data_IF_842763510741
#
_entry.id   IF_842763510741
#
_cell.length_a   1.000
_cell.length_b   1.000
_cell.length_c   1.000
_cell.angle_alpha   90.00
_cell.angle_beta   90.00
_cell.angle_gamma   90.00
#
_symmetry.space_group_name_H-M   'P 1'
#
loop_
_entity.id
_entity.type
_entity.pdbx_description
1 polymer ?
#
# COMPACT_ATOMS: atom_id res chain seq x y z
N UNK A 1 -9.75 8.36 -1.00
CA UNK A 1 -8.73 8.59 0.41
C UNK A 1 -7.41 8.26 0.20
N UNK A 2 -6.53 8.79 0.81
CA UNK A 2 -5.07 8.55 0.69
C UNK A 2 -4.47 7.30 1.29
N UNK A 3 -3.73 6.83 0.82
CA UNK A 3 -3.00 5.60 1.59
C UNK A 3 -1.29 5.63 1.94
N UNK A 4 -0.54 5.52 2.72
CA UNK A 4 0.85 5.24 3.17
C UNK A 4 0.92 4.31 3.51
N UNK A 5 1.32 3.56 2.66
CA UNK A 5 2.03 2.30 2.66
C UNK A 5 3.93 2.66 2.84
N UNK A 6 4.28 1.97 4.71
CA UNK A 6 5.77 2.79 4.73
C UNK A 6 6.12 2.05 6.22
N UNK A 7 6.60 1.45 7.07
CA UNK A 7 7.08 1.18 7.94
C UNK A 7 7.86 1.80 9.04
N UNK A 8 8.58 3.24 8.46
CA UNK A 8 9.88 3.79 8.97
C UNK A 8 9.77 5.36 8.93
N UNK A 9 9.25 5.95 7.95
CA UNK A 9 8.91 7.24 7.31
C UNK A 9 7.78 7.77 8.45
N UNK A 10 7.63 8.84 9.36
CA UNK A 10 6.48 10.06 9.34
C UNK A 10 5.34 10.06 8.60
N UNK A 11 4.34 9.61 8.96
CA UNK A 11 2.49 9.82 7.99
C UNK A 11 2.35 11.21 7.69
N UNK A 12 2.60 11.83 6.27
CA UNK A 12 2.30 13.12 6.20
C UNK A 12 0.45 13.05 6.61
N UNK A 13 0.13 14.37 6.69
CA UNK A 13 -1.69 14.78 7.42
C UNK A 13 -2.01 14.56 6.07
N UNK A 14 -3.39 14.22 6.31
CA UNK A 14 -4.15 13.42 5.28
C UNK A 14 -3.99 12.24 4.97
N UNK A 15 -3.17 11.63 4.83
CA UNK A 15 -2.48 10.37 4.80
C UNK A 15 -3.11 9.16 5.74
N UNK A 16 -3.96 7.94 5.53
CA UNK A 16 -4.00 7.02 5.86
C UNK A 16 -3.02 5.80 6.11
N UNK A 17 -2.28 5.83 7.07
CA UNK A 17 -1.17 4.59 7.43
C UNK A 17 -1.45 3.31 7.54
N UNK A 18 -0.77 2.73 6.57
CA UNK A 18 -0.98 1.55 6.62
C UNK A 18 0.97 0.57 6.54
N UNK A 19 1.04 -0.69 7.27
CA UNK A 19 2.31 -1.15 7.78
C UNK A 19 2.52 -2.24 6.85
N UNK A 20 1.69 -3.02 5.85
CA UNK A 20 1.79 -3.98 5.42
C UNK A 20 1.10 -4.18 4.43
N UNK A 21 1.98 -4.94 2.61
CA UNK A 21 0.97 -4.83 2.06
C UNK A 21 -0.47 -5.40 1.54
N UNK A 22 -0.96 -6.23 2.51
CA UNK A 22 -2.06 -7.21 3.02
C UNK A 22 -3.28 -5.68 3.29
N UNK A 23 -2.45 -4.84 3.90
CA UNK A 23 -3.28 -3.99 4.47
C UNK A 23 -3.46 -2.94 3.68
N UNK A 24 -2.65 -2.51 2.68
CA UNK A 24 -2.94 -1.46 1.28
C UNK A 24 -3.80 -2.16 1.09
N UNK A 25 -3.49 -3.47 0.22
CA UNK A 25 -4.68 -4.13 -0.87
C UNK A 25 -6.08 -3.94 -0.68
N UNK A 26 -6.38 -4.85 1.01
CA UNK A 26 -7.83 -5.00 1.49
C UNK A 26 -8.35 -3.18 1.26
N UNK A 27 -7.18 -2.27 1.08
CA UNK A 27 -7.89 -0.69 1.10
C UNK A 27 -8.17 -0.56 -0.14
N UNK A 28 -7.19 -1.11 -1.33
CA UNK A 28 -7.23 -0.92 -2.84
C UNK A 28 -8.49 -1.22 -2.90
N UNK A 29 -8.54 -2.60 -2.81
CA UNK A 29 -10.06 -3.22 -3.24
C UNK A 29 -11.49 -2.80 -2.75
N UNK A 30 -11.25 -2.08 -1.72
CA UNK A 30 -12.55 -0.78 -1.96
C UNK A 30 -13.11 -0.07 -3.13
N UNK A 31 -11.88 0.29 -3.59
CA UNK A 31 -11.70 1.39 -4.95
C UNK A 31 -12.28 3.21 -4.67
N UNK A 32 -11.90 3.03 -3.33
CA UNK A 32 -11.87 4.44 -2.21
C UNK A 32 -11.07 5.29 -2.41
N UNK A 33 -9.79 4.46 -2.49
CA UNK A 33 -8.44 4.78 -2.55
C UNK A 33 -8.01 6.00 -4.26
N UNK A 34 -7.52 7.00 -3.97
CA UNK A 34 -7.28 8.11 -4.75
C UNK A 34 -6.05 8.16 -5.28
N UNK A 35 -4.94 8.06 -4.12
CA UNK A 35 -3.56 8.08 -4.24
C UNK A 35 -2.82 7.36 -3.16
N UNK A 36 -1.95 6.44 -3.70
CA UNK A 36 -1.02 5.78 -2.62
C UNK A 36 0.11 6.21 -2.80
N UNK A 37 0.90 6.01 -1.63
CA UNK A 37 2.29 5.97 -1.62
C UNK A 37 3.30 4.55 -0.86
N UNK A 38 3.90 4.51 -1.87
CA UNK A 38 4.47 2.61 -1.66
C UNK A 38 6.01 2.86 -1.44
N UNK A 39 6.00 1.97 -0.19
CA UNK A 39 7.07 1.93 0.87
C UNK A 39 7.83 0.38 -0.13
N UNK A 40 8.48 0.02 -0.92
CA UNK A 40 9.17 -1.18 -1.37
C UNK A 40 9.64 -2.20 0.08
N UNK A 41 10.56 -1.80 1.11
CA UNK A 41 10.59 -2.45 1.94
C UNK A 41 10.37 -1.79 3.15
N UNK A 42 9.64 -3.09 3.79
CA UNK A 42 8.75 -3.27 5.04
C UNK A 42 9.33 -3.75 6.30
N UNK A 43 10.79 -3.51 6.17
CA UNK A 43 11.48 -4.72 7.20
C UNK A 43 10.83 -6.23 7.53
N UNK A 44 9.84 -6.31 7.23
CA UNK A 44 8.99 -8.03 7.60
C UNK A 44 8.41 -8.55 6.01
N UNK A 45 9.61 -9.11 5.86
CA UNK A 45 9.50 -9.83 4.42
C UNK A 45 8.56 -11.23 4.35
N UNK A 46 7.77 -11.78 5.92
CA UNK A 46 7.26 -12.60 5.52
C UNK A 46 5.92 -12.36 5.60
N UNK A 47 5.55 -10.98 5.67
CA UNK A 47 4.18 -10.47 4.85
C UNK A 47 4.53 -9.96 3.41
N UNK A 48 5.53 -9.55 2.89
CA UNK A 48 5.46 -9.34 1.84
C UNK A 48 6.55 -7.96 1.90
N UNK A 49 6.47 -7.41 0.08
CA UNK A 49 6.95 -6.24 0.25
C UNK A 49 5.95 -5.44 -0.14
N UNK A 50 6.54 -3.54 -0.51
CA UNK A 50 5.65 -2.83 -1.81
C UNK A 50 5.37 -3.23 -2.75
N UNK A 51 6.30 -4.54 -3.23
CA UNK A 51 5.97 -5.07 -4.49
C UNK A 51 5.18 -5.55 -4.95
N UNK A 52 4.56 -6.39 -3.65
CA UNK A 52 3.55 -7.03 -3.88
C UNK A 52 2.01 -6.34 -3.90
N UNK A 53 2.07 -5.06 -3.23
CA UNK A 53 0.99 -4.30 -3.95
C UNK A 53 1.31 -3.74 -5.21
N UNK A 54 2.24 -3.54 -5.88
CA UNK A 54 2.62 -2.83 -7.42
C UNK A 54 2.29 -4.12 -8.47
N UNK A 55 2.43 -5.82 -8.08
CA UNK A 55 2.02 -6.36 -8.84
C UNK A 55 0.30 -6.74 -8.85
N UNK A 56 0.10 -6.50 -7.88
CA UNK A 56 -1.74 -6.53 -7.33
C UNK A 56 -2.40 -5.96 -8.22
N UNK A 57 -1.84 -3.95 -8.11
CA UNK A 57 -2.33 -2.90 -9.01
C UNK A 57 -1.91 -3.06 -10.73
N UNK A 58 -0.89 -3.65 -10.89
CA UNK A 58 -0.98 -4.24 -12.59
C UNK A 58 -1.97 -5.22 -12.83
N UNK A 59 -2.29 -6.18 -11.69
CA UNK A 59 -3.20 -7.29 -12.36
C UNK A 59 -4.62 -6.68 -12.39
N UNK A 60 -4.69 -5.85 -11.74
CA UNK A 60 -6.18 -4.95 -11.46
C UNK A 60 -6.23 -4.14 -12.25
N UNK A 61 -5.45 -3.69 -13.33
CA UNK A 61 -5.46 -2.68 -13.98
C UNK A 61 -5.71 -3.13 -15.31
N UNK A 62 -5.75 -4.41 -15.79
CA UNK A 62 -5.52 -5.04 -16.98
C UNK A 62 -7.29 -5.51 -17.28
N UNK A 63 -8.00 -5.09 -16.67
CA UNK A 63 -9.52 -5.31 -16.78
C UNK A 63 -10.53 -4.50 -17.55
#
# INVERSE_FOLDING_TARGET
MKVYLDDARPTPDGWHRVYRPEEAIVLLKQGTVSEISLDQDLGDHEHGTGYDVLLWIEEAAVT
#
